data_IF_478912935071
#
_entry.id   IF_478912935071
#
_cell.length_a   1.000
_cell.length_b   1.000
_cell.length_c   1.000
_cell.angle_alpha   90.00
_cell.angle_beta   90.00
_cell.angle_gamma   90.00
#
_symmetry.space_group_name_H-M   'P 1'
#
loop_
_entity.id
_entity.type
_entity.pdbx_description
1 polymer ?
#
# COMPACT_ATOMS: atom_id res chain seq x y z
N UNK A 1 -84.34 5.11 -1.70
CA UNK A 1 -83.89 4.02 -1.71
C UNK A 1 -82.91 2.65 -2.93
N UNK A 2 -83.38 3.99 -4.63
CA UNK A 2 -82.11 3.46 -5.08
C UNK A 2 -80.63 3.76 -5.14
N UNK A 3 -79.82 4.75 -4.46
CA UNK A 3 -78.69 5.26 -4.27
C UNK A 3 -78.54 4.09 -3.08
N UNK A 4 -78.98 3.38 -2.42
CA UNK A 4 -78.32 2.59 -1.10
C UNK A 4 -77.92 1.24 -1.99
N UNK A 5 -78.81 0.70 -2.96
CA UNK A 5 -78.45 -0.24 -3.36
C UNK A 5 -77.37 -0.15 -4.55
N UNK A 6 -77.00 0.73 -4.65
CA UNK A 6 -75.94 1.21 -5.77
C UNK A 6 -74.11 0.71 -4.77
N UNK A 7 -74.77 1.58 -3.45
CA UNK A 7 -73.12 1.34 -3.42
C UNK A 7 -72.56 -0.20 -2.39
N UNK A 8 -73.52 -1.22 -2.49
CA UNK A 8 -73.21 -2.33 -1.47
C UNK A 8 -72.81 -3.34 -3.00
N UNK A 9 -72.76 -3.18 -4.18
CA UNK A 9 -72.54 -3.87 -5.45
C UNK A 9 -71.06 -3.67 -5.25
N UNK A 10 -70.52 -2.98 -4.85
CA UNK A 10 -69.57 -1.98 -5.57
C UNK A 10 -68.33 -2.46 -4.87
N UNK A 11 -68.30 -2.81 -3.36
CA UNK A 11 -67.70 -3.06 -2.41
C UNK A 11 -66.79 -4.59 -2.57
N UNK A 12 -67.38 -5.58 -3.56
CA UNK A 12 -66.71 -6.98 -3.63
C UNK A 12 -65.49 -6.74 -4.68
N UNK A 13 -66.10 -5.84 -5.59
CA UNK A 13 -65.30 -5.62 -6.75
C UNK A 13 -63.92 -4.78 -6.21
N UNK A 14 -64.20 -3.69 -5.40
CA UNK A 14 -63.07 -2.87 -4.96
C UNK A 14 -61.97 -3.89 -4.28
N UNK A 15 -62.29 -4.36 -3.55
CA UNK A 15 -61.63 -5.86 -2.66
C UNK A 15 -61.38 -6.49 -4.06
N UNK A 16 -61.77 -7.02 -4.27
CA UNK A 16 -60.52 -7.85 -5.56
C UNK A 16 -59.62 -7.23 -6.36
N UNK A 17 -59.76 -5.76 -6.81
CA UNK A 17 -58.87 -5.00 -7.40
C UNK A 17 -57.94 -4.82 -6.42
N UNK A 18 -57.92 -4.17 -5.19
CA UNK A 18 -57.04 -4.00 -4.27
C UNK A 18 -56.59 -5.14 -3.66
N UNK A 19 -56.61 -6.31 -3.73
CA UNK A 19 -56.36 -7.74 -3.72
C UNK A 19 -55.20 -8.47 -5.17
N UNK A 20 -55.92 -7.48 -5.92
CA UNK A 20 -54.84 -8.01 -7.36
C UNK A 20 -53.27 -6.71 -7.35
N UNK A 21 -53.67 -5.37 -7.15
CA UNK A 21 -53.08 -5.03 -6.87
C UNK A 21 -51.70 -4.80 -6.09
N UNK A 22 -52.12 -5.53 -4.95
CA UNK A 22 -51.64 -5.48 -3.59
C UNK A 22 -49.85 -7.15 -4.49
N UNK A 23 -51.52 -8.20 -4.83
CA UNK A 23 -50.29 -9.35 -5.17
C UNK A 23 -49.50 -8.57 -5.97
N UNK A 24 -49.48 -7.71 -7.60
CA UNK A 24 -48.85 -7.40 -8.18
C UNK A 24 -47.62 -6.81 -7.89
N UNK A 25 -47.73 -5.98 -6.82
CA UNK A 25 -46.87 -4.80 -5.95
C UNK A 25 -46.10 -5.73 -5.19
N UNK A 26 -46.20 -7.13 -4.44
CA UNK A 26 -45.36 -8.02 -4.35
C UNK A 26 -44.41 -8.62 -5.15
N UNK A 27 -45.28 -9.15 -6.14
CA UNK A 27 -44.33 -9.66 -7.18
C UNK A 27 -43.15 -8.88 -7.83
N UNK A 28 -43.30 -7.48 -8.04
CA UNK A 28 -42.83 -6.13 -8.52
C UNK A 28 -41.81 -6.57 -7.31
N UNK A 29 -42.27 -6.27 -6.12
CA UNK A 29 -41.49 -5.64 -4.98
C UNK A 29 -39.96 -7.22 -4.94
N UNK A 30 -40.61 -8.28 -5.18
CA UNK A 30 -39.46 -9.93 -5.27
C UNK A 30 -38.54 -9.41 -6.66
N UNK A 31 -39.18 -9.24 -7.40
CA UNK A 31 -38.25 -9.16 -8.26
C UNK A 31 -37.03 -7.95 -8.19
N UNK A 32 -37.38 -6.49 -7.63
CA UNK A 32 -36.73 -5.74 -7.27
C UNK A 32 -35.46 -6.08 -5.94
N UNK A 33 -35.54 -6.85 -5.33
CA UNK A 33 -34.84 -7.18 -4.39
C UNK A 33 -34.04 -8.56 -4.58
N UNK A 34 -34.83 -9.15 -5.65
CA UNK A 34 -34.10 -10.38 -6.69
C UNK A 34 -32.79 -9.53 -7.37
N UNK A 35 -33.04 -9.06 -8.26
CA UNK A 35 -32.07 -7.91 -8.63
C UNK A 35 -31.16 -7.48 -8.17
N UNK A 36 -31.37 -6.67 -6.96
CA UNK A 36 -30.63 -5.89 -6.11
C UNK A 36 -29.07 -6.89 -5.43
N UNK A 37 -30.24 -8.08 -4.87
CA UNK A 37 -29.33 -9.26 -4.30
C UNK A 37 -28.09 -9.81 -5.11
N UNK A 38 -28.52 -9.64 -6.64
CA UNK A 38 -27.49 -10.19 -7.64
C UNK A 38 -26.43 -9.10 -8.16
N UNK A 39 -26.99 -8.38 -8.32
CA UNK A 39 -26.31 -7.14 -8.44
C UNK A 39 -24.71 -6.66 -7.67
N UNK A 40 -25.74 -6.97 -6.08
CA UNK A 40 -24.65 -6.66 -4.90
C UNK A 40 -23.52 -7.86 -4.84
N UNK A 41 -24.17 -8.91 -4.90
CA UNK A 41 -23.13 -10.40 -5.51
C UNK A 41 -22.28 -10.04 -6.40
N UNK A 42 -22.55 -9.45 -7.46
CA UNK A 42 -21.72 -9.34 -8.51
C UNK A 42 -20.81 -8.28 -8.37
N UNK A 43 -20.99 -7.49 -7.27
CA UNK A 43 -19.65 -6.55 -6.95
C UNK A 43 -19.23 -7.04 -5.76
N UNK A 44 -19.45 -7.74 -5.18
CA UNK A 44 -18.37 -8.40 -4.10
C UNK A 44 -17.70 -9.44 -4.97
N UNK A 45 -18.05 -9.98 -5.59
CA UNK A 45 -17.20 -11.14 -6.95
C UNK A 45 -15.89 -10.10 -7.52
N UNK A 46 -16.54 -9.05 -8.49
CA UNK A 46 -15.75 -8.47 -8.31
C UNK A 46 -14.51 -7.75 -7.53
N UNK A 47 -14.82 -7.68 -5.92
CA UNK A 47 -13.60 -7.10 -5.05
C UNK A 47 -12.81 -8.01 -4.70
N UNK A 48 -13.09 -9.35 -5.11
CA UNK A 48 -12.07 -10.56 -4.97
C UNK A 48 -11.13 -10.74 -6.34
N UNK A 49 -11.30 -10.31 -7.23
CA UNK A 49 -10.10 -10.17 -7.69
C UNK A 49 -9.49 -8.81 -7.88
N UNK A 50 -8.17 -9.56 -7.67
CA UNK A 50 -6.91 -8.24 -7.11
C UNK A 50 -6.52 -7.89 -9.00
N UNK A 51 -6.10 -6.43 -8.75
CA UNK A 51 -5.00 -6.40 -9.80
C UNK A 51 -3.61 -6.31 -8.74
N UNK A 52 -2.42 -6.85 -9.72
CA UNK A 52 -1.47 -6.63 -9.14
C UNK A 52 -0.88 -5.91 -9.52
N UNK A 53 0.46 -4.96 -9.34
CA UNK A 53 1.36 -4.21 -9.92
C UNK A 53 2.60 -5.02 -8.82
N UNK A 54 3.45 -4.96 -10.07
CA UNK A 54 5.24 -5.46 -9.60
C UNK A 54 5.84 -4.26 -10.27
N UNK A 55 6.49 -3.57 -8.93
CA UNK A 55 7.74 -2.69 -9.51
C UNK A 55 8.85 -3.37 -9.67
N UNK A 56 9.34 -2.96 -10.73
CA UNK A 56 10.90 -3.55 -10.88
C UNK A 56 12.08 -2.78 -9.98
N UNK A 57 13.25 -3.46 -10.17
CA UNK A 57 14.19 -3.17 -9.14
C UNK A 57 14.77 -1.21 -9.68
N UNK A 58 15.37 -0.50 -9.20
CA UNK A 58 15.45 0.78 -9.18
C UNK A 58 14.11 1.68 -9.75
N UNK A 59 12.94 1.40 -10.07
CA UNK A 59 11.70 2.33 -9.99
C UNK A 59 10.70 2.40 -8.94
N UNK A 60 9.99 3.27 -9.11
CA UNK A 60 8.97 3.90 -8.30
C UNK A 60 7.79 4.22 -9.40
N UNK A 61 6.72 3.58 -8.50
CA UNK A 61 5.31 4.47 -8.90
C UNK A 61 4.00 4.87 -8.40
N UNK A 62 3.74 5.82 -8.79
CA UNK A 62 2.45 6.60 -7.73
C UNK A 62 1.06 5.62 -8.64
N UNK A 63 0.12 5.65 -7.81
CA UNK A 63 -0.86 4.93 -8.38
C UNK A 63 -2.20 6.23 -7.05
N UNK A 64 -2.92 6.04 -7.53
CA UNK A 64 -4.63 6.29 -7.32
C UNK A 64 -5.20 5.06 -7.39
N UNK A 65 -6.28 4.51 -5.64
CA UNK A 65 -6.86 3.56 -5.38
C UNK A 65 -8.18 4.08 -5.78
N UNK A 66 -9.04 3.26 -5.92
CA UNK A 66 -10.81 3.43 -6.21
C UNK A 66 -11.40 4.30 -5.25
N UNK A 67 -10.58 4.36 -4.13
CA UNK A 67 -11.37 4.95 -2.95
C UNK A 67 -10.32 6.66 -2.83
N UNK A 68 -10.08 6.77 -3.89
CA UNK A 68 -8.82 8.24 -3.83
C UNK A 68 -7.96 7.61 -2.75
N UNK A 69 -7.35 6.92 -2.43
CA UNK A 69 -5.81 6.62 -1.40
C UNK A 69 -4.58 6.82 -2.46
N UNK A 70 -3.86 7.29 -2.26
CA UNK A 70 -2.46 7.93 -2.39
C UNK A 70 -1.96 6.68 -2.32
N UNK A 71 -1.05 6.45 -3.46
CA UNK A 71 0.06 4.99 -3.03
C UNK A 71 1.43 5.44 -3.87
N UNK A 72 2.30 5.68 -2.93
CA UNK A 72 3.58 5.40 -3.29
C UNK A 72 4.37 4.07 -3.67
N UNK A 73 4.41 3.37 -4.40
CA UNK A 73 5.26 1.95 -4.32
C UNK A 73 7.13 2.26 -4.87
N UNK A 74 7.97 1.64 -3.85
CA UNK A 74 9.05 1.62 -4.02
C UNK A 74 9.42 0.21 -4.96
N UNK A 75 11.02 0.43 -5.01
CA UNK A 75 11.39 -0.29 -6.06
C UNK A 75 11.71 -1.78 -5.49
N UNK A 76 11.25 -2.72 -6.32
CA UNK A 76 10.96 -4.43 -5.76
C UNK A 76 9.60 -4.44 -5.03
N UNK A 77 8.45 -3.76 -5.52
CA UNK A 77 7.59 -4.13 -4.49
C UNK A 77 6.54 -4.47 -5.62
N UNK A 78 5.46 -5.45 -4.60
CA UNK A 78 4.29 -6.30 -5.35
C UNK A 78 3.69 -5.70 -4.35
N UNK A 79 2.20 -5.39 -5.14
CA UNK A 79 1.30 -4.43 -4.21
C UNK A 79 -0.13 -4.81 -5.24
N UNK A 80 -1.27 -5.77 -4.26
CA UNK A 80 -2.21 -5.88 -4.85
C UNK A 80 -3.89 -5.22 -4.12
N UNK A 81 -4.78 -5.07 -4.90
CA UNK A 81 -5.32 -4.04 -4.35
C UNK A 81 -6.98 -5.17 -5.40
N UNK A 82 -8.04 -4.28 -5.03
CA UNK A 82 -9.65 -4.79 -5.68
C UNK A 82 -9.99 -3.57 -6.99
N UNK A 83 -10.24 -4.01 -7.76
CA UNK A 83 -10.66 -3.52 -8.62
C UNK A 83 -11.95 -2.08 -8.18
N UNK A 84 -12.45 -2.47 -6.75
CA UNK A 84 -13.39 -1.86 -6.54
C UNK A 84 -13.41 -2.60 -4.53
N UNK A 85 -13.26 -1.43 -3.76
CA UNK A 85 -13.78 -1.95 -2.60
C UNK A 85 -15.64 -2.23 -1.69
N UNK A 86 -16.16 -3.24 -2.80
CA UNK A 86 -17.45 -3.62 -2.41
C UNK A 86 -18.13 -3.80 -1.03
N UNK A 87 -17.11 -4.17 -0.14
CA UNK A 87 -17.49 -4.78 1.31
C UNK A 87 -17.04 -3.94 2.22
N UNK A 88 -17.30 -3.90 3.52
CA UNK A 88 -17.28 -2.69 4.90
C UNK A 88 -15.95 -2.53 4.95
N UNK A 89 -14.50 -2.87 3.99
CA UNK A 89 -13.60 -2.58 4.40
C UNK A 89 -12.89 -2.52 2.98
N UNK A 90 -11.49 -1.78 3.06
CA UNK A 90 -10.88 -1.77 2.15
C UNK A 90 -9.49 -2.63 2.02
N UNK A 91 -9.01 -3.69 1.72
CA UNK A 91 -7.88 -4.35 1.55
C UNK A 91 -7.22 -4.30 0.97
N UNK A 92 -6.04 -4.13 0.44
CA UNK A 92 -5.49 -4.60 -0.13
C UNK A 92 -3.94 -4.93 0.63
N UNK A 93 -2.85 -5.87 -0.68
CA UNK A 93 -1.75 -6.85 -0.30
C UNK A 93 -0.67 -6.24 -0.46
N UNK A 94 0.65 -6.15 0.30
CA UNK A 94 2.04 -5.43 0.29
C UNK A 94 3.01 -6.56 0.41
N UNK A 95 3.86 -6.88 -0.80
CA UNK A 95 5.34 -7.11 -0.31
C UNK A 95 6.29 -6.30 -0.72
N UNK A 96 6.90 -5.66 0.04
CA UNK A 96 7.42 -4.45 -0.81
C UNK A 96 7.43 -3.26 0.37
N UNK A 97 8.03 -1.79 0.00
CA UNK A 97 7.79 -0.93 0.45
C UNK A 97 6.86 0.30 0.14
N UNK A 98 5.72 0.99 0.45
CA UNK A 98 5.14 1.33 -0.05
C UNK A 98 4.71 2.69 1.33
N UNK A 99 4.52 3.86 0.29
CA UNK A 99 3.93 4.85 1.19
C UNK A 99 2.39 5.14 0.75
N UNK A 100 1.54 5.73 2.18
CA UNK A 100 0.40 5.75 1.78
C UNK A 100 -0.45 6.97 2.25
N UNK A 101 -0.72 7.43 1.56
CA UNK A 101 -2.17 8.84 1.90
C UNK A 101 -3.55 7.94 1.82
N UNK A 102 -4.07 7.42 2.76
CA UNK A 102 -5.15 6.97 2.89
C UNK A 102 -6.55 8.03 2.94
N UNK A 103 -7.16 7.94 2.05
CA UNK A 103 -8.65 8.93 2.32
C UNK A 103 -9.50 8.63 3.32
N UNK A 104 -10.00 9.40 4.10
CA UNK A 104 -10.38 9.63 5.61
C UNK A 104 -12.09 8.86 5.22
N UNK A 105 -11.92 7.52 6.29
CA UNK A 105 -13.03 6.73 5.91
C UNK A 105 -13.74 6.10 7.27
N UNK A 106 -14.39 6.44 8.40
CA UNK A 106 -14.64 6.05 9.71
C UNK A 106 -15.22 4.81 9.52
N UNK A 107 -16.18 4.58 8.88
CA UNK A 107 -16.91 3.33 8.72
C UNK A 107 -16.49 2.32 7.70
N UNK A 108 -15.46 2.38 6.92
CA UNK A 108 -14.73 1.28 6.26
C UNK A 108 -13.49 1.32 6.10
N UNK A 109 -12.37 1.14 7.28
CA UNK A 109 -11.02 1.04 7.27
C UNK A 109 -10.80 0.26 6.55
N UNK A 110 -8.93 0.98 6.04
CA UNK A 110 -8.23 0.87 5.68
C UNK A 110 -7.80 -0.70 5.95
N UNK A 111 -7.19 -2.17 5.22
CA UNK A 111 -5.98 -2.53 5.76
C UNK A 111 -4.84 -2.93 4.56
N UNK A 112 -4.06 -3.14 4.99
CA UNK A 112 -2.57 -3.43 4.71
C UNK A 112 -1.99 -4.61 5.27
N UNK A 113 -2.48 -5.97 4.26
CA UNK A 113 -1.88 -6.95 4.55
C UNK A 113 -0.40 -7.22 3.75
N UNK A 114 0.28 -8.01 4.84
CA UNK A 114 1.88 -8.57 4.39
C UNK A 114 2.33 -9.82 4.83
N UNK A 115 3.27 -10.28 4.65
CA UNK A 115 3.73 -11.53 5.27
C UNK A 115 3.72 -11.58 6.53
N UNK A 116 4.29 -10.03 7.01
CA UNK A 116 4.83 -10.26 8.21
C UNK A 116 3.80 -9.44 9.41
N UNK A 117 2.67 -9.31 8.89
CA UNK A 117 1.37 -7.80 9.90
C UNK A 117 0.80 -7.61 8.86
N UNK A 118 0.09 -7.34 9.65
CA UNK A 118 -0.88 -6.31 9.15
C UNK A 118 -1.39 -4.86 9.92
N UNK A 119 -1.76 -3.82 8.60
CA UNK A 119 -1.75 -2.14 9.11
C UNK A 119 -3.55 -2.06 9.17
N UNK A 120 -4.04 -1.32 10.17
CA UNK A 120 -5.33 -0.81 10.06
C UNK A 120 -5.54 0.60 10.45
N UNK A 121 -6.16 1.02 9.46
CA UNK A 121 -5.94 2.69 9.54
C UNK A 121 -7.32 3.14 9.08
N UNK A 122 -8.04 4.55 9.30
CA UNK A 122 -8.97 5.31 8.99
C UNK A 122 -9.35 6.35 7.93
N UNK A 123 -8.04 6.99 7.89
CA UNK A 123 -7.26 7.94 7.10
C UNK A 123 -6.25 8.39 7.98
N UNK A 124 -5.46 8.14 6.95
CA UNK A 124 -3.87 8.46 7.79
C UNK A 124 -2.62 8.29 6.59
N UNK A 125 -1.44 8.90 7.43
CA UNK A 125 0.00 9.19 6.31
C UNK A 125 0.88 8.30 6.62
N UNK A 126 1.00 7.43 6.56
CA UNK A 126 1.87 6.32 6.96
C UNK A 126 3.29 5.75 5.38
N UNK A 127 4.06 5.01 6.12
CA UNK A 127 5.55 3.91 5.00
C UNK A 127 5.46 3.05 6.24
N UNK A 128 5.22 2.05 4.66
CA UNK A 128 5.13 0.66 5.55
C UNK A 128 6.47 0.21 4.63
N UNK A 129 7.30 -0.24 5.06
CA UNK A 129 8.55 -1.41 4.95
C UNK A 129 8.16 -2.86 5.02
N UNK A 130 7.74 -3.58 4.64
CA UNK A 130 7.85 -5.37 4.68
C UNK A 130 7.91 -6.50 2.89
N UNK A 131 9.21 -6.37 3.32
CA UNK A 131 9.37 -7.54 2.00
C UNK A 131 9.55 -9.03 2.68
N UNK A 132 8.91 -9.42 1.50
CA UNK A 132 8.97 -10.73 2.33
C UNK A 132 10.35 -11.92 2.50
N UNK A 133 11.30 -11.44 1.96
CA UNK A 133 12.89 -11.61 1.86
C UNK A 133 13.78 -11.30 3.01
N UNK A 134 13.03 -9.86 3.28
CA UNK A 134 13.77 -9.24 4.72
C UNK A 134 13.73 -9.20 5.81
N UNK A 135 14.34 -9.16 7.00
CA UNK A 135 14.48 -9.30 8.71
C UNK A 135 13.81 -8.31 9.29
N UNK A 136 13.32 -7.55 8.68
CA UNK A 136 13.03 -6.30 9.34
C UNK A 136 11.40 -6.28 8.82
N UNK A 137 10.23 -6.01 9.28
CA UNK A 137 9.15 -5.15 9.03
C UNK A 137 9.20 -3.63 10.04
N UNK A 138 8.88 -2.43 9.36
CA UNK A 138 8.78 -1.06 10.02
C UNK A 138 7.86 -0.48 9.43
N UNK A 139 7.28 -0.27 10.35
CA UNK A 139 5.52 0.99 10.07
C UNK A 139 6.42 2.53 10.81
N UNK A 140 5.80 3.37 10.26
CA UNK A 140 6.39 5.12 10.02
C UNK A 140 4.85 5.62 10.44
N UNK A 141 4.71 6.33 10.74
CA UNK A 141 2.99 6.94 11.03
C UNK A 141 3.32 8.58 10.91
N UNK A 142 3.05 9.75 10.14
CA UNK A 142 2.98 10.94 9.87
C UNK A 142 1.85 11.77 10.34
N UNK A 143 0.92 11.40 9.75
CA UNK A 143 -0.64 11.40 10.51
C UNK A 143 -1.32 10.74 10.85
N UNK A 144 -2.46 10.93 11.55
CA UNK A 144 -3.84 10.30 11.85
C UNK A 144 -3.48 9.13 12.82
N UNK A 145 -3.51 7.78 13.03
CA UNK A 145 -3.92 6.72 13.90
C UNK A 145 -3.26 5.68 12.81
N UNK A 146 -2.51 4.83 13.50
CA UNK A 146 -1.95 3.23 12.83
C UNK A 146 -2.13 1.87 14.22
N UNK A 147 -3.24 1.30 13.54
CA UNK A 147 -2.59 -0.12 14.25
C UNK A 147 -2.04 -0.76 13.65
N UNK A 148 -1.14 -1.34 14.15
CA UNK A 148 0.06 -2.64 13.61
C UNK A 148 -1.35 -3.80 14.55
N UNK A 149 -0.82 -4.63 14.03
CA UNK A 149 -0.92 -6.22 14.47
C UNK A 149 0.63 -6.96 14.27
N UNK A 150 0.92 -7.50 14.63
CA UNK A 150 2.51 -8.62 14.66
C UNK A 150 2.20 -9.63 15.57
N UNK A 151 2.06 -10.82 15.26
CA UNK A 151 2.49 -11.81 15.64
C UNK A 151 1.61 -12.01 16.94
N UNK A 152 0.34 -11.80 16.82
CA UNK A 152 -0.64 -11.45 17.90
C UNK A 152 -0.71 -10.67 18.40
N UNK A 153 0.33 -9.35 18.40
CA UNK A 153 0.91 -8.12 19.55
C UNK A 153 -0.87 -7.13 18.58
N UNK A 154 -1.02 -6.01 19.28
CA UNK A 154 -1.74 -4.65 18.48
C UNK A 154 -0.84 -3.86 18.68
N UNK A 155 0.01 -2.98 18.68
CA UNK A 155 0.64 -1.93 18.81
C UNK A 155 0.28 -0.35 17.99
N UNK A 156 -0.02 0.47 18.62
CA UNK A 156 -0.93 1.44 18.44
C UNK A 156 0.37 2.78 17.83
N UNK A 157 0.14 3.00 16.95
CA UNK A 157 1.27 4.55 16.81
C UNK A 157 1.02 5.77 16.67
N UNK A 158 1.07 6.88 17.29
CA UNK A 158 0.79 8.07 17.08
C UNK A 158 1.62 8.81 16.16
N UNK A 159 1.40 10.32 15.71
CA UNK A 159 2.07 10.76 14.92
C UNK A 159 3.86 11.03 14.90
N UNK A 160 4.80 10.82 14.84
CA UNK A 160 5.96 10.92 14.54
C UNK A 160 6.80 9.30 15.25
N UNK A 161 5.51 8.14 15.21
CA UNK A 161 6.52 6.92 15.89
C UNK A 161 6.87 6.30 14.87
N UNK A 162 7.29 5.37 15.12
CA UNK A 162 7.38 4.51 13.98
C UNK A 162 7.71 2.77 15.02
N UNK A 163 7.41 1.29 14.54
CA UNK A 163 7.40 0.60 15.00
C UNK A 163 8.32 -0.30 14.10
N UNK A 164 9.67 -1.07 14.45
CA UNK A 164 10.19 -2.15 13.80
C UNK A 164 10.22 -3.47 14.71
N UNK A 165 9.74 -4.36 13.75
CA UNK A 165 9.89 -5.60 13.89
C UNK A 165 10.68 -6.59 13.38
N UNK A 166 11.92 -7.23 14.10
CA UNK A 166 12.67 -8.33 13.82
C UNK A 166 12.12 -9.90 13.29
N UNK A 167 13.17 -10.35 12.82
CA UNK A 167 12.42 -12.09 12.62
C UNK A 167 12.99 -12.48 13.96
N UNK A 168 13.82 -12.11 14.78
CA UNK A 168 13.66 -12.69 15.73
C UNK A 168 13.23 -12.49 17.21
N UNK A 169 12.22 -11.56 16.61
CA UNK A 169 10.98 -11.76 17.48
C UNK A 169 10.86 -10.09 18.22
N UNK A 170 12.05 -9.31 18.11
CA UNK A 170 12.10 -8.41 18.78
C UNK A 170 11.41 -7.22 18.15
N UNK A 171 10.38 -6.61 18.65
CA UNK A 171 9.56 -5.61 18.41
C UNK A 171 10.36 -4.12 19.41
N UNK A 172 10.34 -2.97 18.40
CA UNK A 172 11.08 -1.76 19.23
C UNK A 172 10.30 -0.72 18.63
N UNK A 173 9.36 0.07 20.10
CA UNK A 173 8.78 1.30 19.23
C UNK A 173 9.74 2.88 19.45
N UNK A 174 9.79 3.30 18.29
CA UNK A 174 10.69 4.70 18.42
C UNK A 174 10.06 6.10 18.18
N UNK A 175 10.58 7.00 18.41
CA UNK A 175 10.41 8.06 17.53
C UNK A 175 10.87 8.33 16.00
N UNK A 176 10.47 9.13 15.27
CA UNK A 176 10.86 9.62 13.89
C UNK A 176 12.09 10.87 14.34
N UNK A 177 13.07 10.81 14.22
CA UNK A 177 14.16 11.65 14.52
C UNK A 177 14.38 12.03 12.84
N UNK A 178 14.49 11.19 11.60
CA UNK A 178 14.86 11.38 10.67
C UNK A 178 14.16 11.20 9.84
N UNK A 179 13.58 11.85 9.03
CA UNK A 179 12.82 12.37 7.79
C UNK A 179 12.98 12.05 6.40
N UNK A 180 14.63 12.48 6.33
CA UNK A 180 15.26 11.91 5.32
C UNK A 180 14.99 11.00 4.72
N UNK A 181 15.29 9.24 5.59
CA UNK A 181 14.96 8.43 4.44
C UNK A 181 13.71 8.05 3.99
N UNK A 182 12.71 8.92 4.13
CA UNK A 182 11.31 8.87 3.19
C UNK A 182 11.25 9.30 2.01
N UNK A 183 12.19 10.48 1.93
CA UNK A 183 12.55 11.47 0.54
C UNK A 183 12.60 10.58 -0.56
N UNK A 184 12.98 8.97 -0.55
CA UNK A 184 12.56 8.27 -1.86
C UNK A 184 11.69 8.53 -2.76
N UNK A 185 10.78 8.72 -2.04
CA UNK A 185 8.86 8.90 -2.56
C UNK A 185 9.16 10.72 -3.54
N UNK A 186 10.39 11.03 -3.55
CA UNK A 186 10.68 12.26 -4.43
C UNK A 186 11.96 11.83 -5.19
N UNK A 187 12.20 10.90 -5.09
CA UNK A 187 13.47 10.50 -5.77
C UNK A 187 14.58 10.80 -5.50
N UNK A 188 14.72 11.30 -4.03
CA UNK A 188 16.09 11.81 -3.44
C UNK A 188 16.55 9.77 -2.45
N UNK A 189 18.10 9.56 -2.60
CA UNK A 189 18.76 8.77 -1.73
C UNK A 189 19.40 9.41 -0.90
N UNK A 190 18.54 9.35 0.65
CA UNK A 190 19.45 10.17 1.85
C UNK A 190 20.58 9.31 2.47
N UNK A 191 21.83 9.58 2.62
CA UNK A 191 22.82 9.02 3.36
C UNK A 191 22.65 9.29 4.34
N UNK A 192 23.24 8.95 5.94
CA UNK A 192 24.06 9.78 6.55
C UNK A 192 24.61 8.52 7.63
N UNK A 193 26.44 9.11 7.49
CA UNK A 193 27.11 8.39 8.23
C UNK A 193 26.73 7.04 8.17
N UNK A 194 26.39 6.24 6.60
CA UNK A 194 26.08 4.77 6.38
C UNK A 194 27.98 4.67 5.94
N UNK A 195 28.13 3.21 6.02
CA UNK A 195 29.18 2.55 5.40
C UNK A 195 29.13 1.64 4.02
N UNK A 196 30.46 2.16 3.58
CA UNK A 196 30.75 2.00 1.79
C UNK A 196 29.28 0.77 1.73
N UNK A 197 29.65 -0.28 2.04
CA UNK A 197 28.75 -1.64 1.44
C UNK A 197 27.45 -1.22 1.87
N UNK A 198 26.96 -0.71 2.77
CA UNK A 198 25.54 -0.67 3.25
C UNK A 198 24.90 1.07 2.08
N UNK A 199 26.13 1.73 1.81
CA UNK A 199 25.76 2.39 0.39
C UNK A 199 25.51 1.53 -0.57
N UNK A 200 26.23 1.08 -0.86
CA UNK A 200 25.92 -0.05 -2.09
C UNK A 200 24.70 -0.88 -2.49
N UNK A 201 24.60 -1.89 -1.16
CA UNK A 201 23.00 -2.03 -0.96
C UNK A 201 21.97 -1.18 -1.05
N UNK A 202 21.62 0.00 -0.55
CA UNK A 202 20.99 1.40 -1.03
C UNK A 202 20.54 1.47 -2.42
N UNK A 203 22.33 1.77 -2.99
CA UNK A 203 22.08 2.09 -4.71
C UNK A 203 21.68 0.78 -5.61
N UNK A 204 22.26 -0.16 -5.23
CA UNK A 204 21.23 -1.38 -5.72
C UNK A 204 19.95 -1.67 -5.76
N UNK A 205 19.43 -0.96 -4.48
CA UNK A 205 18.34 -1.02 -3.99
C UNK A 205 17.00 0.16 -5.27
N UNK A 206 17.59 1.30 -5.15
CA UNK A 206 17.27 2.34 -5.95
C UNK A 206 17.75 2.70 -7.39
N UNK A 207 18.92 2.13 -7.99
CA UNK A 207 18.77 2.17 -9.13
C UNK A 207 18.65 1.16 -10.03
N UNK A 208 18.66 -0.39 -9.51
CA UNK A 208 18.22 -1.40 -10.34
C UNK A 208 19.51 -2.01 -10.18
N UNK A 209 20.52 -1.62 -10.69
CA UNK A 209 21.97 -2.27 -11.06
C UNK A 209 22.86 -2.59 -10.08
N UNK A 210 23.20 -4.13 -10.16
CA UNK A 210 23.92 -4.95 -9.43
C UNK A 210 25.73 -4.04 -9.49
N UNK A 211 25.78 -3.26 -7.71
CA UNK A 211 27.37 -3.36 -7.49
C UNK A 211 28.21 -4.28 -6.48
N UNK A 212 28.92 -4.70 -7.16
CA UNK A 212 29.99 -5.87 -6.59
C UNK A 212 31.38 -4.71 -6.08
N UNK A 213 31.54 -4.86 -4.50
CA UNK A 213 32.33 -4.41 -4.20
C UNK A 213 33.41 -5.19 -4.03
N UNK A 214 35.00 -5.29 -4.83
CA UNK A 214 36.02 -5.80 -4.73
C UNK A 214 37.33 -5.24 -4.18
N UNK A 215 37.22 -3.99 -3.94
CA UNK A 215 38.27 -2.79 -3.98
C UNK A 215 37.77 -3.23 -1.89
N UNK A 216 38.51 -4.01 -1.26
CA UNK A 216 38.15 -4.00 0.93
C UNK A 216 38.33 -2.45 1.21
N UNK A 217 39.21 -2.07 0.66
CA UNK A 217 39.86 -0.86 1.38
C UNK A 217 39.10 0.23 1.35
N UNK A 218 38.07 0.46 0.75
CA UNK A 218 36.49 1.09 1.11
C UNK A 218 35.51 0.89 1.40
N UNK A 219 35.66 -0.06 2.32
CA UNK A 219 34.45 -0.79 2.82
C UNK A 219 34.04 0.20 4.38
N UNK A 220 35.19 0.54 4.93
CA UNK A 220 35.68 1.29 5.91
C UNK A 220 35.02 3.11 5.91
N UNK A 221 35.19 3.27 4.94
CA UNK A 221 34.41 4.79 4.56
C UNK A 221 33.12 4.75 4.75
N UNK A 222 32.52 5.93 5.81
CA UNK A 222 31.26 6.55 6.28
C UNK A 222 30.94 7.42 5.38
N UNK A 223 29.85 7.28 4.62
CA UNK A 223 29.49 8.59 4.14
C UNK A 223 28.06 9.33 4.42
N UNK A 224 27.85 10.76 4.08
CA UNK A 224 26.69 11.68 4.55
C UNK A 224 26.15 12.13 3.18
N UNK A 225 25.07 12.11 2.71
CA UNK A 225 25.17 12.66 1.43
C UNK A 225 23.89 12.71 0.80
N UNK A 226 23.23 13.28 -0.40
CA UNK A 226 21.89 13.11 -0.78
C UNK A 226 22.33 13.11 -2.31
N UNK A 227 21.43 12.10 -2.96
CA UNK A 227 21.64 11.63 -4.07
C UNK A 227 20.37 11.67 -5.18
N UNK A 228 20.38 12.55 -6.54
CA UNK A 228 18.76 12.03 -6.85
C UNK A 228 19.11 11.26 -7.98
N UNK A 229 18.01 10.05 -7.66
CA UNK A 229 17.98 8.87 -8.58
C UNK A 229 17.93 9.16 -9.96
N UNK A 230 17.24 10.43 -10.28
CA UNK A 230 17.51 10.59 -11.57
C UNK A 230 18.96 10.82 -12.46
N UNK A 231 19.95 10.98 -12.02
CA UNK A 231 21.28 11.49 -12.10
C UNK A 231 21.62 10.08 -12.18
N UNK A 232 21.25 8.86 -12.21
CA UNK A 232 21.75 7.26 -12.21
C UNK A 232 23.19 7.08 -11.42
N UNK A 233 23.29 6.15 -10.96
CA UNK A 233 23.87 5.06 -10.45
C UNK A 233 25.68 5.66 -10.52
N UNK A 234 25.96 5.78 -11.92
CA UNK A 234 27.16 6.54 -12.41
C UNK A 234 27.81 7.42 -11.52
N UNK A 235 26.56 8.61 -11.27
CA UNK A 235 27.08 9.91 -11.14
C UNK A 235 27.11 9.44 -9.32
N UNK A 236 26.35 9.19 -9.05
CA UNK A 236 26.41 8.53 -7.77
C UNK A 236 27.84 8.04 -7.13
N UNK A 237 28.60 7.19 -7.78
CA UNK A 237 29.71 6.60 -7.49
C UNK A 237 30.79 7.63 -7.66
N UNK A 238 30.75 8.56 -8.68
CA UNK A 238 31.78 9.47 -9.25
C UNK A 238 31.70 10.38 -8.09
N UNK A 239 30.44 10.88 -7.35
CA UNK A 239 30.74 11.79 -6.61
C UNK A 239 31.41 10.88 -5.06
N UNK A 240 31.07 9.79 -4.72
CA UNK A 240 32.04 8.68 -3.35
C UNK A 240 33.59 8.53 -3.82
N UNK A 241 33.71 8.35 -5.11
CA UNK A 241 35.13 8.33 -5.72
C UNK A 241 36.09 9.82 -4.98
N UNK A 242 35.55 11.33 -5.24
CA UNK A 242 36.29 12.52 -4.45
C UNK A 242 36.38 11.90 -3.09
N UNK A 243 36.38 11.26 -2.39
CA UNK A 243 36.23 10.83 -0.72
C UNK A 243 37.51 9.23 -0.62
N UNK A 244 37.08 8.63 -1.48
CA UNK A 244 37.73 7.33 -1.35
C UNK A 244 38.09 7.04 -2.75
N UNK A 245 39.17 6.26 -2.63
CA UNK A 245 39.98 5.59 -4.01
C UNK A 245 39.88 4.47 -4.17
N UNK A 246 38.98 4.45 -5.70
CA UNK A 246 38.21 3.07 -5.96
C UNK A 246 38.16 3.81 -7.92
N UNK A 247 38.28 2.66 -8.37
CA UNK A 247 37.44 2.33 -9.81
C UNK A 247 36.58 1.77 -10.00
N UNK A 248 35.53 2.38 -10.87
CA UNK A 248 34.32 2.04 -11.25
C UNK A 248 34.47 1.28 -12.58
N UNK A 249 34.38 -0.20 -12.93
CA UNK A 249 34.08 -0.77 -14.08
C UNK A 249 32.51 -1.18 -14.60
N UNK A 250 32.32 -1.09 -15.40
CA UNK A 250 30.84 -1.25 -15.80
C UNK A 250 30.81 -2.62 -16.96
N UNK A 251 30.17 -3.59 -16.57
CA UNK A 251 29.65 -4.95 -18.02
C UNK A 251 28.41 -4.65 -18.09
N UNK A 252 28.13 -3.94 -18.88
CA UNK A 252 26.52 -3.60 -19.53
C UNK A 252 26.06 -4.98 -20.40
N UNK A 253 26.31 -5.76 -20.40
CA UNK A 253 25.93 -7.16 -20.62
C UNK A 253 25.42 -7.61 -19.45
N UNK A 254 25.92 -7.71 -18.59
CA UNK A 254 25.36 -8.29 -17.26
C UNK A 254 24.81 -7.06 -15.99
N UNK A 255 24.19 -5.89 -15.94
CA UNK A 255 24.23 -5.15 -15.46
C UNK A 255 24.60 -5.11 -14.26
N UNK A 256 26.11 -5.28 -14.30
CA UNK A 256 26.83 -5.57 -13.36
C UNK A 256 28.32 -4.45 -13.01
N UNK A 257 28.09 -3.48 -11.78
CA UNK A 257 29.18 -2.43 -11.74
C UNK A 257 30.30 -2.92 -10.56
N UNK A 258 31.27 -3.23 -10.79
CA UNK A 258 32.24 -3.29 -10.20
C UNK A 258 33.05 -2.27 -9.55
N UNK A 259 33.27 -2.22 -8.38
CA UNK A 259 33.89 -1.66 -7.45
C UNK A 259 35.76 -1.91 -7.20
N UNK A 260 36.70 -1.56 -7.83
CA UNK A 260 37.64 -1.91 -7.82
C UNK A 260 38.87 -1.01 -7.12
#
# INVERSE_FOLDING_TARGET
DKKELSQKENAPLLYKLINYTVKIAAVVLLVVVSVTIYKYQELVKKSEVLQTILVPAGQRINIILPDSTFVCLNSNTKFSYPSVFATNNRKVKLDGEAYFEVSANKNKPFYVHTSKGEIKVLGTHFNLEAYSNADVFKTSLFEGKVRVRVKGNNIYLKPDQMVCYHKNGKIHLETIHDYDQYRWREGLICIKSAKFKDIMKTFTKYFGDSIVVQNKEVEHYKYTGKFRQSRGVINALRLLQKDAPFTIEQDEDKQIIYIK
#
